data_IF_908403745282
#
_entry.id   IF_908403745282
#
_cell.length_a   1.000
_cell.length_b   1.000
_cell.length_c   1.000
_cell.angle_alpha   90.00
_cell.angle_beta   90.00
_cell.angle_gamma   90.00
#
_symmetry.space_group_name_H-M   'P 1'
#
loop_
_entity.id
_entity.type
_entity.pdbx_description
1 polymer ?
#
# COMPACT_ATOMS: atom_id res chain seq x y z
N UNK A 1 23.92 -16.76 -6.27
CA UNK A 1 22.87 -16.00 -6.06
C UNK A 1 21.97 -15.84 -7.36
N UNK A 2 20.97 -15.63 -7.26
CA UNK A 2 20.30 -15.42 -8.96
C UNK A 2 19.78 -14.21 -9.22
N UNK A 3 19.33 -14.05 -10.27
CA UNK A 3 19.63 -12.39 -10.86
C UNK A 3 18.50 -11.52 -10.02
N UNK A 4 17.64 -12.22 -9.97
CA UNK A 4 16.38 -11.69 -8.77
C UNK A 4 16.39 -11.20 -7.33
N UNK A 5 17.60 -12.09 -6.63
CA UNK A 5 18.09 -11.54 -5.31
C UNK A 5 19.00 -10.50 -5.73
N UNK A 6 19.96 -10.45 -6.99
CA UNK A 6 20.77 -9.38 -6.78
C UNK A 6 20.05 -7.79 -7.28
N UNK A 7 19.34 -7.92 -8.03
CA UNK A 7 18.02 -7.08 -8.35
C UNK A 7 17.81 -6.94 -6.92
N UNK A 8 16.85 -7.48 -6.32
CA UNK A 8 16.11 -7.12 -4.92
C UNK A 8 17.44 -6.30 -4.26
N UNK A 9 18.55 -6.79 -4.32
CA UNK A 9 19.58 -6.11 -3.77
C UNK A 9 19.94 -4.47 -4.05
N UNK A 10 19.72 -4.56 -5.10
CA UNK A 10 20.21 -3.34 -5.77
C UNK A 10 18.73 -1.88 -5.00
N UNK A 11 17.84 -2.29 -5.63
CA UNK A 11 16.90 -1.55 -5.33
C UNK A 11 16.66 -1.31 -3.53
N UNK A 12 16.71 -2.16 -2.62
CA UNK A 12 16.79 -1.96 -1.36
C UNK A 12 18.21 -0.91 -0.98
N UNK A 13 18.90 -1.03 -2.15
CA UNK A 13 20.38 -0.12 -1.74
C UNK A 13 20.23 1.34 -2.31
N UNK A 14 19.06 1.32 -3.49
CA UNK A 14 19.07 2.13 -4.11
C UNK A 14 18.15 3.51 -3.37
N UNK A 15 17.28 2.70 -2.55
CA UNK A 15 16.57 3.09 -1.57
C UNK A 15 16.09 3.20 -0.31
N UNK A 16 17.47 2.68 0.23
CA UNK A 16 17.83 2.60 1.71
C UNK A 16 16.90 1.70 2.56
N UNK A 17 16.43 0.66 1.65
CA UNK A 17 15.96 -0.52 2.49
C UNK A 17 16.48 -0.89 4.15
N UNK A 18 17.84 -1.38 3.80
CA UNK A 18 19.10 -1.35 4.70
C UNK A 18 19.27 -0.79 5.97
N UNK A 19 18.77 0.50 6.01
CA UNK A 19 18.77 1.91 7.26
C UNK A 19 17.76 1.58 8.07
N UNK A 20 16.02 0.74 7.27
CA UNK A 20 14.96 1.10 8.02
C UNK A 20 14.94 -0.04 9.11
N UNK A 21 14.82 0.67 10.39
CA UNK A 21 14.51 0.09 11.99
C UNK A 21 13.09 -0.47 11.82
N UNK A 22 12.73 -1.96 11.63
CA UNK A 22 11.90 -2.52 12.15
C UNK A 22 11.55 -2.82 13.63
N UNK A 23 12.56 -2.38 14.20
CA UNK A 23 12.49 -3.02 15.77
C UNK A 23 11.13 -2.01 16.51
N UNK A 24 10.86 -0.83 16.03
CA UNK A 24 9.95 -0.38 16.89
C UNK A 24 8.19 -0.30 16.34
N UNK A 25 7.92 -1.33 14.95
CA UNK A 25 6.95 -1.63 14.12
C UNK A 25 6.13 -2.57 15.03
N UNK A 26 4.56 -2.05 15.73
CA UNK A 26 3.62 -3.24 16.07
C UNK A 26 3.39 -4.29 14.70
N UNK A 27 3.49 -5.40 15.21
CA UNK A 27 3.14 -6.31 14.26
C UNK A 27 1.39 -6.44 14.41
N UNK A 28 0.59 -6.43 13.36
CA UNK A 28 -0.50 -7.26 13.58
C UNK A 28 -0.87 -8.40 14.35
N UNK A 29 -1.96 -8.39 15.09
CA UNK A 29 -2.22 -9.60 15.73
C UNK A 29 -2.24 -10.63 14.96
N UNK A 30 -1.83 -12.35 15.18
CA UNK A 30 -2.49 -13.16 14.37
C UNK A 30 -3.69 -13.41 13.50
N UNK A 31 -4.94 -12.45 13.69
CA UNK A 31 -6.44 -12.17 13.20
C UNK A 31 -6.16 -11.63 12.43
N UNK A 32 -6.81 -12.49 10.99
CA UNK A 32 -7.32 -12.07 10.10
C UNK A 32 -7.67 -10.81 9.92
N UNK A 33 -7.47 -9.62 9.28
CA UNK A 33 -8.37 -8.34 9.35
C UNK A 33 -9.51 -8.80 8.34
N UNK A 34 -10.43 -8.46 8.95
CA UNK A 34 -11.90 -8.20 8.43
C UNK A 34 -11.48 -7.29 7.65
N UNK A 35 -11.73 -7.51 6.13
CA UNK A 35 -12.08 -6.26 5.17
C UNK A 35 -13.41 -6.23 4.74
N UNK A 36 -14.05 -5.16 4.43
CA UNK A 36 -15.21 -4.41 4.00
C UNK A 36 -15.10 -3.10 3.58
N UNK A 37 -16.10 -2.53 3.23
CA UNK A 37 -15.77 -1.22 2.94
C UNK A 37 -15.01 -0.50 4.02
N UNK A 38 -13.82 -0.03 3.41
CA UNK A 38 -13.33 0.85 4.62
C UNK A 38 -13.54 1.91 4.65
N UNK A 39 -14.02 1.90 6.16
CA UNK A 39 -14.79 3.42 6.59
C UNK A 39 -14.37 4.49 6.24
N UNK A 40 -12.79 4.67 6.13
CA UNK A 40 -12.31 5.74 5.85
C UNK A 40 -12.57 6.45 4.25
N UNK A 41 -12.99 4.86 3.41
CA UNK A 41 -13.04 5.49 1.86
C UNK A 41 -14.34 5.92 2.08
N UNK A 42 -15.25 5.57 2.10
CA UNK A 42 -16.32 6.17 2.20
C UNK A 42 -16.51 7.85 3.27
N UNK A 43 -16.06 7.84 3.91
CA UNK A 43 -15.76 9.03 4.59
C UNK A 43 -15.47 10.38 3.35
N UNK A 44 -14.41 9.84 2.86
CA UNK A 44 -13.67 11.07 2.14
C UNK A 44 -14.37 11.66 1.04
N UNK A 45 -15.10 10.88 0.30
CA UNK A 45 -15.95 11.39 -0.37
C UNK A 45 -16.90 10.39 -1.23
N UNK A 46 -18.33 10.00 -1.11
CA UNK A 46 -19.55 9.02 -1.43
C UNK A 46 -18.61 8.10 -2.36
N UNK A 47 -17.82 7.28 -2.44
CA UNK A 47 -17.36 6.37 -3.07
C UNK A 47 -18.54 5.12 -2.46
N UNK A 48 -18.18 3.97 -3.17
CA UNK A 48 -18.85 2.41 -3.19
C UNK A 48 -17.81 1.39 -3.53
N UNK A 49 -18.14 0.60 -2.57
CA UNK A 49 -17.58 -0.83 -2.91
C UNK A 49 -18.06 -1.44 -4.29
N UNK A 50 -17.05 -1.60 -5.24
CA UNK A 50 -17.58 -1.76 -6.60
C UNK A 50 -17.44 -3.62 -6.35
N UNK A 51 -16.35 -4.28 -6.34
CA UNK A 51 -15.81 -5.22 -5.95
C UNK A 51 -14.40 -5.48 -5.08
N UNK A 52 -14.98 -6.98 -4.46
CA UNK A 52 -13.65 -7.32 -3.68
C UNK A 52 -13.02 -8.68 -4.27
N UNK A 53 -11.47 -9.12 -4.20
CA UNK A 53 -11.19 -10.14 -4.76
C UNK A 53 -9.78 -10.66 -3.62
N UNK A 54 -10.01 -11.78 -3.19
CA UNK A 54 -9.21 -11.95 -2.17
C UNK A 54 -8.12 -12.87 -3.12
N UNK A 55 -6.82 -12.64 -2.58
CA UNK A 55 -6.09 -13.48 -2.83
C UNK A 55 -6.04 -14.58 -2.25
N UNK A 56 -4.80 -15.52 -2.97
CA UNK A 56 -4.72 -17.08 -2.67
C UNK A 56 -3.86 -16.97 -1.25
N UNK A 57 -4.31 -17.68 -0.03
CA UNK A 57 -3.64 -17.55 1.27
C UNK A 57 -2.24 -18.78 0.60
N UNK A 58 -1.44 -18.47 -0.20
CA UNK A 58 -0.45 -19.19 -0.30
C UNK A 58 0.82 -19.55 0.70
N UNK A 59 0.89 -19.28 1.76
CA UNK A 59 1.77 -19.14 3.10
C UNK A 59 1.21 -18.96 4.45
N UNK A 60 1.96 -19.33 5.48
CA UNK A 60 0.71 -18.83 6.69
C UNK A 60 1.21 -17.71 7.16
N UNK A 61 0.60 -16.66 7.78
CA UNK A 61 -0.10 -15.64 8.24
C UNK A 61 -0.14 -14.80 7.12
N UNK A 62 -0.79 -15.06 5.58
CA UNK A 62 -0.27 -14.16 4.18
C UNK A 62 -1.88 -14.12 4.29
N UNK A 63 -2.61 -12.88 4.39
CA UNK A 63 -4.18 -12.36 3.33
C UNK A 63 -3.94 -11.42 2.89
N UNK A 64 -4.82 -11.56 1.73
CA UNK A 64 -4.81 -10.50 0.75
C UNK A 64 -5.83 -10.00 -0.13
N UNK A 65 -6.09 -9.16 -0.19
CA UNK A 65 -7.23 -8.04 -0.97
C UNK A 65 -6.95 -7.53 -1.76
N UNK A 66 -7.71 -7.07 -2.97
CA UNK A 66 -8.09 -5.74 -3.82
C UNK A 66 -9.54 -5.47 -3.37
N UNK A 67 -9.52 -4.01 -3.38
CA UNK A 67 -10.90 -3.65 -3.17
C UNK A 67 -10.81 -2.78 -4.00
N UNK A 68 -12.40 -2.53 -4.87
CA UNK A 68 -12.01 -1.63 -5.91
C UNK A 68 -13.38 -0.69 -5.73
N UNK A 69 -13.39 0.67 -5.67
CA UNK A 69 -14.17 1.36 -5.57
C UNK A 69 -14.29 2.64 -6.38
N UNK A 70 -15.48 2.62 -6.20
CA UNK A 70 -16.36 3.72 -7.60
C UNK A 70 -16.37 5.06 -6.87
N UNK A 71 -16.74 6.46 -7.29
CA UNK A 71 -17.41 7.28 -7.44
C UNK A 71 -18.85 7.17 -7.59
N UNK A 72 -19.60 7.65 -6.60
CA UNK A 72 -20.65 7.59 -6.99
C UNK A 72 -21.69 9.15 -7.59
N UNK A 73 -20.68 9.58 -8.30
CA UNK A 73 -20.59 11.24 -8.70
C UNK A 73 -20.28 11.05 -9.98
N UNK A 74 -19.02 10.36 -10.56
CA UNK A 74 -18.26 10.35 -11.71
C UNK A 74 -17.51 8.73 -12.39
N UNK A 75 -18.41 7.74 -12.89
CA UNK A 75 -17.92 6.38 -13.16
C UNK A 75 -16.87 6.14 -13.70
N UNK A 76 -16.15 7.57 -13.78
CA UNK A 76 -14.69 7.41 -14.32
C UNK A 76 -13.58 7.71 -13.16
N UNK A 77 -13.92 8.23 -12.26
CA UNK A 77 -13.75 7.75 -10.96
C UNK A 77 -13.06 6.74 -10.32
N UNK A 78 -12.22 5.51 -10.11
CA UNK A 78 -12.14 4.72 -9.58
C UNK A 78 -10.94 4.40 -9.15
N UNK A 79 -10.59 3.76 -7.56
CA UNK A 79 -9.93 3.04 -7.03
C UNK A 79 -9.16 1.65 -6.52
N UNK A 80 -7.94 1.34 -6.57
CA UNK A 80 -8.23 0.22 -6.13
C UNK A 80 -7.08 0.27 -4.93
N UNK A 81 -7.50 -0.46 -3.81
CA UNK A 81 -7.11 -0.62 -2.44
C UNK A 81 -6.36 -2.08 -2.52
N UNK A 82 -5.02 -2.41 -2.42
CA UNK A 82 -4.31 -3.91 -2.37
C UNK A 82 -3.83 -3.71 -0.57
N UNK A 83 -4.02 -5.14 -0.46
CA UNK A 83 -3.56 -5.03 1.14
C UNK A 83 -3.15 -6.38 1.15
N UNK A 84 -1.98 -6.69 1.53
CA UNK A 84 -1.10 -7.31 1.99
C UNK A 84 -0.98 -7.52 3.23
N UNK A 85 -1.31 -9.10 4.35
CA UNK A 85 -0.95 -8.70 5.60
C UNK A 85 0.03 -10.14 5.32
N UNK A 86 1.25 -9.87 6.22
CA UNK A 86 2.17 -10.95 6.17
C UNK A 86 2.23 -10.98 7.19
N UNK A 87 3.17 -12.12 7.59
CA UNK A 87 3.21 -12.95 9.06
C UNK A 87 4.44 -12.10 9.80
N UNK A 88 5.64 -11.56 8.93
CA UNK A 88 6.47 -10.59 9.64
C UNK A 88 6.50 -9.19 9.07
N UNK A 89 7.49 -8.04 9.72
CA UNK A 89 7.71 -6.60 8.97
C UNK A 89 8.36 -7.55 7.85
N UNK A 90 9.38 -7.93 7.74
CA UNK A 90 10.29 -8.42 6.46
C UNK A 90 9.53 -8.45 5.17
N UNK A 91 8.77 -9.74 5.57
CA UNK A 91 7.88 -9.99 4.63
C UNK A 91 7.21 -8.73 3.53
N UNK A 92 6.31 -7.98 4.53
CA UNK A 92 6.18 -6.67 3.88
C UNK A 92 7.08 -5.91 3.54
N UNK A 93 7.78 -5.55 3.85
CA UNK A 93 9.26 -4.72 3.09
C UNK A 93 9.54 -5.54 1.87
N UNK A 94 9.48 -6.78 1.51
CA UNK A 94 10.27 -7.75 0.91
C UNK A 94 9.28 -7.48 -0.50
N UNK A 95 7.22 -7.36 -0.33
CA UNK A 95 6.58 -6.95 -1.25
C UNK A 95 6.79 -5.45 -1.97
N UNK A 96 6.97 -4.93 -0.66
CA UNK A 96 7.42 -3.31 -1.06
C UNK A 96 8.40 -2.95 -2.51
N UNK A 97 9.69 -4.03 -2.06
CA UNK A 97 11.00 -4.04 -3.24
C UNK A 97 10.27 -5.00 -3.97
N UNK A 98 9.93 -5.66 -4.34
CA UNK A 98 9.22 -6.61 -5.46
C UNK A 98 8.41 -5.58 -6.25
N UNK A 99 7.40 -4.59 -5.70
CA UNK A 99 6.34 -3.73 -6.64
C UNK A 99 7.39 -2.53 -6.93
N UNK A 100 8.66 -2.25 -6.23
CA UNK A 100 9.86 -1.37 -7.00
C UNK A 100 10.41 -1.81 -7.75
N UNK A 101 10.70 -3.29 -7.80
CA UNK A 101 11.56 -3.51 -9.40
C UNK A 101 10.47 -4.00 -10.30
N UNK A 102 9.14 -3.31 -10.30
CA UNK A 102 8.25 -3.61 -11.40
C UNK A 102 7.98 -2.54 -12.07
N UNK A 103 8.52 -1.02 -11.50
CA UNK A 103 8.21 0.46 -11.69
C UNK A 103 8.93 0.29 -12.79
N UNK A 104 8.21 0.90 -13.90
CA UNK A 104 9.07 1.65 -15.37
C UNK A 104 9.85 2.56 -14.79
N UNK A 105 9.66 3.63 -13.67
CA UNK A 105 10.25 4.91 -13.57
C UNK A 105 11.92 4.24 -12.70
N UNK A 106 12.95 4.88 -13.39
CA UNK A 106 14.35 4.37 -12.11
C UNK A 106 14.53 4.25 -11.07
N UNK A 107 13.60 5.93 -10.41
CA UNK A 107 13.37 6.04 -9.08
C UNK A 107 11.61 6.76 -9.11
N UNK A 108 11.55 6.78 -7.35
CA UNK A 108 10.11 7.24 -7.40
C UNK A 108 10.52 8.10 -6.06
N UNK A 109 10.06 9.04 -5.78
CA UNK A 109 10.18 9.90 -4.86
C UNK A 109 9.26 8.88 -3.25
N UNK A 110 10.60 9.59 -2.38
CA UNK A 110 9.44 9.17 -1.22
C UNK A 110 8.21 10.16 -0.89
N UNK A 111 7.18 9.58 -0.54
CA UNK A 111 5.95 10.15 -0.50
C UNK A 111 5.90 11.12 0.70
N UNK A 112 6.59 11.44 1.47
CA UNK A 112 6.86 13.08 2.30
C UNK A 112 7.62 13.96 1.51
N UNK A 113 8.46 13.58 0.39
CA UNK A 113 8.59 14.60 -0.34
C UNK A 113 7.73 15.04 -1.15
N UNK A 114 6.47 14.74 -1.43
CA UNK A 114 5.24 15.14 -2.14
C UNK A 114 4.01 15.47 -0.98
N UNK A 115 4.68 16.03 0.49
CA UNK A 115 3.68 16.05 1.55
C UNK A 115 2.38 14.75 1.73
N UNK A 116 2.75 13.38 1.56
CA UNK A 116 2.27 12.44 1.71
C UNK A 116 2.63 11.73 3.04
N UNK A 117 2.30 11.69 4.30
CA UNK A 117 2.58 11.32 5.70
C UNK A 117 2.27 9.49 6.19
N UNK A 118 1.97 8.69 5.30
CA UNK A 118 1.54 7.39 5.58
C UNK A 118 2.59 5.68 5.99
N UNK A 119 2.78 5.13 6.36
CA UNK A 119 3.31 4.33 6.87
C UNK A 119 4.52 4.37 7.22
N UNK A 120 5.59 3.28 7.55
CA UNK A 120 7.31 3.52 7.89
C UNK A 120 7.71 3.95 6.62
N UNK A 121 7.56 3.46 5.79
CA UNK A 121 8.02 3.62 4.25
C UNK A 121 6.91 3.75 3.87
N UNK A 122 7.09 5.03 2.48
CA UNK A 122 5.87 5.16 1.42
C UNK A 122 6.86 6.14 0.00
N UNK A 123 5.93 5.64 -0.96
CA UNK A 123 6.50 6.12 -2.48
C UNK A 123 5.56 6.82 -3.22
N UNK A 124 5.73 7.70 -3.73
CA UNK A 124 4.92 8.13 -4.72
C UNK A 124 5.20 8.01 -6.31
N UNK A 125 4.44 8.95 -7.32
CA UNK A 125 4.81 9.52 -8.41
C UNK A 125 5.05 10.69 -8.36
N UNK A 126 5.97 10.55 -9.39
CA UNK A 126 6.59 12.31 -9.79
C UNK A 126 5.90 13.29 -10.44
N UNK A 127 4.42 12.91 -10.49
CA UNK A 127 3.36 14.38 -10.93
C UNK A 127 2.99 14.73 -10.25
N UNK A 128 1.77 15.63 -10.34
CA UNK A 128 1.45 16.69 -9.50
C UNK A 128 -0.26 16.28 -9.22
N UNK A 129 -0.42 15.47 -9.80
CA UNK A 129 -1.66 14.73 -8.91
C UNK A 129 -1.11 13.08 -8.76
N UNK A 130 -1.17 12.63 -7.02
CA UNK A 130 -0.36 11.24 -7.07
C UNK A 130 -1.61 10.39 -7.28
N UNK A 131 -1.46 9.66 -8.64
CA UNK A 131 -2.58 8.56 -8.78
C UNK A 131 -1.83 6.75 -8.33
N UNK A 132 -0.41 7.17 -7.57
CA UNK A 132 -0.08 5.90 -6.87
C UNK A 132 0.51 6.16 -5.77
N UNK A 133 0.37 5.29 -4.50
CA UNK A 133 0.99 5.57 -3.24
C UNK A 133 0.96 4.16 -2.64
N UNK A 134 2.48 3.69 -2.38
CA UNK A 134 2.30 2.33 -2.36
C UNK A 134 3.39 2.52 -0.95
N UNK A 135 2.92 1.93 0.60
CA UNK A 135 3.62 2.14 1.65
C UNK A 135 3.67 0.42 2.26
N UNK A 136 4.40 0.64 3.94
CA UNK A 136 4.35 -0.63 4.44
C UNK A 136 3.75 0.44 5.55
N UNK A 137 3.23 0.11 6.47
CA UNK A 137 3.44 -0.36 8.18
C UNK A 137 2.67 -1.66 9.10
N UNK A 138 4.12 -1.98 9.70
CA UNK A 138 3.88 -2.90 10.21
C UNK A 138 4.17 -4.42 9.73
N UNK A 139 3.19 -5.63 9.18
CA UNK A 139 3.23 -6.28 8.11
C UNK A 139 2.59 -6.00 7.46
N UNK A 140 1.89 -5.25 7.16
CA UNK A 140 0.92 -4.76 5.72
C UNK A 140 1.40 -3.96 4.82
N UNK A 141 1.30 -4.50 3.64
CA UNK A 141 1.40 -3.93 2.82
C UNK A 141 0.50 -3.49 2.04
N UNK A 142 0.56 -1.96 1.51
CA UNK A 142 -0.58 -1.32 1.14
C UNK A 142 -0.30 -0.73 -0.08
N UNK A 143 -0.95 -0.66 -1.23
CA UNK A 143 -0.82 0.00 -2.37
C UNK A 143 -2.60 0.84 -2.89
N UNK A 144 -2.23 1.79 -2.87
CA UNK A 144 -3.77 2.89 -3.33
C UNK A 144 -3.26 3.53 -4.72
N UNK A 145 -4.13 3.18 -5.59
CA UNK A 145 -4.03 3.61 -6.71
C UNK A 145 -5.02 4.22 -7.54
N UNK A 146 -4.94 4.84 -8.35
CA UNK A 146 -6.24 5.49 -9.01
C UNK A 146 -6.42 4.30 -10.54
N UNK A 147 -7.11 3.79 -10.91
CA UNK A 147 -6.97 3.05 -12.10
C UNK A 147 -8.66 3.20 -12.77
N UNK A 148 -9.79 4.28 -13.01
CA UNK A 148 -10.38 4.76 -13.39
C UNK A 148 -9.93 5.40 -14.67
N UNK A 149 -10.44 6.21 -15.67
CA UNK A 149 -10.65 6.39 -17.25
C UNK A 149 -9.95 7.82 -16.46
N UNK A 150 -10.76 8.80 -15.25
CA UNK A 150 -10.08 10.03 -14.70
C UNK A 150 -8.95 9.21 -13.89
N UNK A 151 -7.89 10.18 -14.02
CA UNK A 151 -6.93 10.19 -13.12
C UNK A 151 -7.04 10.79 -12.22
N UNK A 152 -7.32 10.49 -10.49
CA UNK A 152 -7.74 11.19 -9.13
C UNK A 152 -6.06 10.97 -8.89
N UNK A 153 -6.39 11.78 -7.60
CA UNK A 153 -5.21 11.94 -6.50
C UNK A 153 -5.85 11.16 -5.39
N UNK A 154 -4.70 10.35 -5.37
CA UNK A 154 -5.22 9.12 -4.14
C UNK A 154 -4.55 9.67 -3.08
N UNK A 155 -3.88 10.49 -2.46
CA UNK A 155 -3.26 10.81 -1.24
C UNK A 155 -3.90 11.27 0.11
N UNK A 156 -5.58 11.76 -0.38
CA UNK A 156 -5.95 11.70 1.06
C UNK A 156 -6.63 10.44 1.72
N UNK A 157 -7.14 9.60 0.23
CA UNK A 157 -7.55 8.16 0.46
C UNK A 157 -6.21 7.86 1.39
N UNK A 158 -4.93 7.61 0.66
CA UNK A 158 -3.75 6.73 1.43
C UNK A 158 -3.98 7.27 2.73
N UNK A 159 -3.75 8.38 3.43
CA UNK A 159 -3.82 9.03 4.11
C UNK A 159 -4.64 8.74 5.37
N UNK A 160 -5.88 8.07 5.16
CA UNK A 160 -7.12 7.61 5.69
C UNK A 160 -7.17 6.78 5.83
N UNK A 161 -6.55 5.65 5.17
CA UNK A 161 -6.33 4.27 4.60
C UNK A 161 -5.29 4.04 6.25
N UNK A 162 -4.14 4.91 6.07
CA UNK A 162 -3.15 4.46 7.07
C UNK A 162 -3.34 4.40 8.45
N UNK A 163 -4.37 6.08 8.63
CA UNK A 163 -5.05 6.22 9.97
C UNK A 163 -5.69 5.05 10.05
N UNK A 164 -6.41 4.61 9.78
CA UNK A 164 -7.76 3.23 9.70
C UNK A 164 -6.73 2.14 10.39
N UNK A 165 -5.81 1.75 9.42
CA UNK A 165 -4.98 0.67 9.84
C UNK A 165 -4.17 0.56 11.27
N UNK A 166 -3.93 2.37 11.66
CA UNK A 166 -3.25 2.11 12.57
C UNK A 166 -3.60 2.56 14.02
N UNK A 167 -5.67 2.35 13.87
CA UNK A 167 -6.14 1.89 15.00
C UNK A 167 -6.68 0.59 15.08
N UNK A 168 -5.56 -0.67 14.16
CA UNK A 168 -5.94 -1.54 14.46
C UNK A 168 -4.47 -2.62 14.74
N UNK A 169 -3.68 -1.44 15.03
CA UNK A 169 -2.04 -2.05 15.19
C UNK A 169 -1.50 -1.77 16.48
N UNK A 170 -1.47 -2.56 17.39
CA UNK A 170 -0.88 -2.67 18.43
C UNK A 170 -1.50 -1.30 19.42
N UNK A 171 -3.49 -1.23 19.36
CA UNK A 171 -4.22 -0.46 20.27
C UNK A 171 -4.35 -0.93 21.55
#
# INVERSE_FOLDING_TARGET
MSEFTAMQDAIKKQYGFDTWSDAAAPHLAASRLAFGPLPSAQKLSSFMLERRVELPEDRPGFHAYIEYYRSTSDEGTRFAVTMLQNQTVEQAHEELVEELSKSMAPSLPRAEEKDIHVGHIAFAGHGSIQTSVKFVRGNLFIKVESVGTTQADVKELAEAIDKEMLSHLGG
#
